data_IF_122471371147
#
_entry.id   IF_122471371147
#
_cell.length_a   1.000
_cell.length_b   1.000
_cell.length_c   1.000
_cell.angle_alpha   90.00
_cell.angle_beta   90.00
_cell.angle_gamma   90.00
#
_symmetry.space_group_name_H-M   'P 1'
#
loop_
_entity.id
_entity.type
_entity.pdbx_description
1 polymer ?
#
# COMPACT_ATOMS: atom_id res chain seq x y z
N UNK A 1 5.72 -31.38 -8.94
CA UNK A 1 5.96 -29.96 -7.51
C UNK A 1 4.53 -29.25 -7.80
N UNK A 2 3.47 -29.62 -7.29
CA UNK A 2 2.16 -29.42 -7.20
C UNK A 2 1.25 -29.40 -5.48
N UNK A 3 1.28 -28.19 -5.58
CA UNK A 3 0.56 -28.08 -3.82
C UNK A 3 -0.51 -29.03 -3.42
N UNK A 4 -1.34 -29.18 -4.37
CA UNK A 4 -1.94 -30.66 -3.82
C UNK A 4 -1.82 -31.74 -3.83
N UNK A 5 -0.13 -32.29 -4.19
CA UNK A 5 0.53 -33.19 -3.99
C UNK A 5 1.08 -33.65 -2.40
N UNK A 6 0.05 -33.75 -1.78
CA UNK A 6 0.64 -34.24 -0.34
C UNK A 6 1.44 -35.50 -0.40
N UNK A 7 1.90 -36.31 -1.10
CA UNK A 7 2.52 -37.25 -1.02
C UNK A 7 4.02 -36.98 -0.96
N UNK A 8 4.29 -36.26 -1.89
CA UNK A 8 5.68 -35.81 -2.95
C UNK A 8 6.25 -34.34 -2.57
N UNK A 9 4.97 -33.67 -1.69
CA UNK A 9 5.41 -32.43 -1.73
C UNK A 9 4.98 -32.01 -0.10
N UNK A 10 4.38 -32.65 0.48
CA UNK A 10 4.86 -32.76 2.11
C UNK A 10 5.89 -31.92 2.62
N UNK A 11 5.89 -31.25 4.01
CA UNK A 11 6.94 -30.95 4.81
C UNK A 11 6.28 -30.76 5.79
N UNK A 12 7.36 -31.97 6.68
CA UNK A 12 7.15 -31.91 7.92
C UNK A 12 8.35 -32.04 8.94
N UNK A 13 7.96 -31.83 10.29
CA UNK A 13 9.28 -31.80 11.26
C UNK A 13 9.75 -33.01 10.96
N UNK A 14 9.35 -34.54 11.02
CA UNK A 14 10.31 -35.51 11.26
C UNK A 14 10.92 -35.95 9.84
N UNK A 15 10.71 -35.32 8.58
CA UNK A 15 11.93 -35.17 7.20
C UNK A 15 12.99 -34.40 7.73
N UNK A 16 12.75 -33.52 8.52
CA UNK A 16 13.79 -32.78 8.89
C UNK A 16 14.61 -32.80 9.96
N UNK A 17 14.13 -33.86 10.36
CA UNK A 17 14.65 -34.34 12.08
C UNK A 17 15.99 -34.40 11.61
N UNK A 18 16.67 -35.99 10.90
CA UNK A 18 17.88 -36.03 10.87
C UNK A 18 18.54 -35.42 10.00
N UNK A 19 17.98 -34.54 9.00
CA UNK A 19 18.97 -33.93 7.86
C UNK A 19 19.38 -33.38 8.23
N UNK A 20 19.66 -32.19 8.84
CA UNK A 20 20.49 -31.24 9.28
C UNK A 20 21.38 -31.92 10.31
N UNK A 21 21.39 -33.09 10.46
CA UNK A 21 22.73 -33.63 11.22
C UNK A 21 23.50 -34.28 10.30
N UNK A 22 22.93 -34.77 9.26
CA UNK A 22 23.44 -35.52 7.88
C UNK A 22 24.47 -34.58 7.63
N UNK A 23 23.52 -33.41 7.09
CA UNK A 23 24.31 -32.57 6.29
C UNK A 23 25.28 -31.48 7.11
N UNK A 24 25.26 -31.80 8.73
CA UNK A 24 26.60 -30.93 9.33
C UNK A 24 27.53 -31.66 9.36
N UNK A 25 27.62 -33.23 9.17
CA UNK A 25 28.52 -34.19 9.15
C UNK A 25 29.21 -34.54 7.62
N UNK A 26 28.45 -34.16 6.41
CA UNK A 26 29.01 -34.15 5.40
C UNK A 26 30.39 -32.58 5.18
N UNK A 27 28.75 -31.44 5.73
CA UNK A 27 30.20 -30.37 5.50
C UNK A 27 31.23 -30.25 6.71
N UNK A 28 31.26 -31.03 7.72
CA UNK A 28 32.91 -31.32 8.04
C UNK A 28 34.09 -31.87 7.89
N UNK A 29 33.29 -32.92 7.01
CA UNK A 29 34.12 -33.76 6.27
C UNK A 29 34.83 -33.12 4.99
N UNK A 30 33.53 -32.59 3.93
CA UNK A 30 33.83 -31.97 2.76
C UNK A 30 33.76 -30.87 2.63
N UNK A 31 33.41 -29.80 3.67
CA UNK A 31 33.03 -28.24 3.28
C UNK A 31 34.58 -27.88 2.94
N UNK A 32 34.37 -26.77 2.15
CA UNK A 32 35.52 -25.58 1.45
C UNK A 32 35.15 -24.71 2.13
N UNK A 33 35.46 -23.03 1.56
CA UNK A 33 35.17 -22.14 2.17
C UNK A 33 34.51 -21.35 1.18
N UNK A 34 34.38 -22.41 -0.21
CA UNK A 34 33.21 -21.92 -1.17
C UNK A 34 31.79 -22.55 -0.65
N UNK A 35 31.57 -23.44 0.28
CA UNK A 35 30.05 -24.17 0.40
C UNK A 35 29.69 -23.39 2.26
N UNK A 36 30.60 -22.07 2.26
CA UNK A 36 30.25 -21.66 3.74
C UNK A 36 28.94 -21.47 3.83
N UNK A 37 27.86 -21.41 4.86
CA UNK A 37 26.62 -20.89 4.99
C UNK A 37 26.61 -19.66 4.48
N UNK A 38 25.42 -19.30 3.66
CA UNK A 38 25.30 -17.62 3.31
C UNK A 38 25.41 -16.83 4.68
N UNK A 39 26.03 -15.56 4.24
CA UNK A 39 25.83 -14.75 5.17
C UNK A 39 24.46 -13.73 5.38
N UNK A 40 23.76 -13.75 6.42
CA UNK A 40 22.87 -12.94 6.26
C UNK A 40 22.06 -13.32 5.45
N UNK A 41 21.90 -15.54 5.94
CA UNK A 41 20.07 -15.97 5.78
C UNK A 41 19.43 -16.15 6.72
N UNK A 42 18.03 -15.87 6.15
CA UNK A 42 17.41 -15.83 4.90
C UNK A 42 17.58 -14.35 4.48
N UNK A 43 17.47 -14.20 3.09
CA UNK A 43 17.43 -13.14 2.46
C UNK A 43 16.20 -12.61 2.78
N UNK A 44 15.76 -11.11 3.06
CA UNK A 44 14.47 -10.55 3.16
C UNK A 44 14.05 -10.76 1.84
N UNK A 45 12.12 -11.47 2.03
CA UNK A 45 11.66 -11.58 0.64
C UNK A 45 11.35 -11.25 0.00
N UNK A 46 11.58 -11.35 -1.35
CA UNK A 46 11.08 -10.29 -2.62
C UNK A 46 9.68 -11.06 -2.55
N UNK A 47 8.71 -10.70 -1.82
CA UNK A 47 7.34 -10.56 -3.09
C UNK A 47 6.81 -10.21 -4.18
N UNK A 48 7.28 -11.69 -5.16
CA UNK A 48 7.29 -11.50 -6.90
C UNK A 48 6.42 -12.57 -6.83
N UNK A 49 4.94 -12.48 -6.31
CA UNK A 49 3.91 -12.85 -6.79
C UNK A 49 3.17 -11.81 -7.26
N UNK A 50 2.86 -11.84 -8.74
CA UNK A 50 2.76 -11.37 -9.43
C UNK A 50 1.13 -10.71 -9.52
N UNK A 51 1.01 -9.65 -8.31
CA UNK A 51 -0.10 -9.06 -8.17
C UNK A 51 -0.22 -7.39 -7.97
N UNK A 52 0.90 -7.02 -8.40
CA UNK A 52 1.34 -5.73 -8.37
C UNK A 52 0.46 -4.31 -9.36
N UNK A 53 -0.62 -4.22 -8.98
CA UNK A 53 -1.23 -3.12 -9.42
C UNK A 53 -1.96 -3.11 -8.26
N UNK A 54 -2.24 -1.99 -7.32
CA UNK A 54 -2.52 -1.45 -6.00
C UNK A 54 -2.21 -1.81 -4.84
N UNK A 55 -0.82 -2.33 -4.48
CA UNK A 55 -0.27 -3.31 -3.71
C UNK A 55 0.08 -2.07 -2.50
N UNK A 56 -0.29 -2.91 -1.00
CA UNK A 56 0.24 -2.93 -0.13
C UNK A 56 -0.01 -4.37 1.38
N UNK A 57 -0.11 -5.18 0.43
CA UNK A 57 -0.42 -6.82 0.98
C UNK A 57 -2.05 -7.23 1.08
N UNK A 58 -2.85 -6.28 1.22
CA UNK A 58 -4.39 -6.61 1.12
C UNK A 58 -4.95 -6.23 -0.63
N UNK A 59 -5.90 -6.91 -0.42
CA UNK A 59 -6.95 -6.61 -1.55
C UNK A 59 -8.43 -6.60 -1.55
N UNK A 60 -9.64 -6.43 -2.60
CA UNK A 60 -10.38 -6.71 -2.27
C UNK A 60 -11.09 -7.76 -3.52
N UNK A 61 -11.33 -8.91 -3.30
CA UNK A 61 -12.29 -9.25 -4.68
C UNK A 61 -13.97 -9.42 -4.27
N UNK A 62 -14.54 -8.94 -5.33
CA UNK A 62 -15.74 -8.49 -5.35
C UNK A 62 -16.75 -9.02 -6.95
N UNK A 63 -18.21 -8.98 -6.80
CA UNK A 63 -18.80 -9.02 -8.05
C UNK A 63 -20.01 -7.56 -7.53
N UNK A 64 -20.44 -7.54 -8.86
CA UNK A 64 -22.03 -6.58 -8.70
C UNK A 64 -22.86 -7.26 -9.22
N UNK A 65 -24.17 -6.67 -9.09
CA UNK A 65 -25.86 -6.41 -9.69
C UNK A 65 -25.95 -5.00 -9.61
N UNK A 66 -26.51 -4.77 -10.61
CA UNK A 66 -27.12 -3.71 -10.80
C UNK A 66 -28.53 -3.93 -10.88
N UNK A 67 -29.48 -3.10 -10.09
CA UNK A 67 -30.84 -3.25 -9.51
C UNK A 67 -31.93 -1.86 -10.76
N UNK A 68 -31.01 -1.49 -11.57
CA UNK A 68 -31.32 -0.42 -11.72
C UNK A 68 -33.14 0.18 -12.47
N UNK A 69 -34.03 1.01 -12.75
CA UNK A 69 -35.09 1.52 -12.88
C UNK A 69 -34.98 2.42 -14.04
N UNK A 70 -36.00 2.52 -14.62
CA UNK A 70 -36.29 3.49 -16.16
C UNK A 70 -36.57 4.95 -15.60
N UNK A 71 -37.00 4.95 -14.43
CA UNK A 71 -36.98 5.56 -13.54
C UNK A 71 -36.64 6.57 -12.80
N UNK A 72 -34.67 5.94 -13.13
CA UNK A 72 -33.94 6.20 -12.91
C UNK A 72 -33.32 5.99 -10.99
N UNK A 73 -34.68 5.72 -10.55
CA UNK A 73 -34.04 4.99 -9.26
C UNK A 73 -33.35 3.55 -9.55
N UNK A 74 -32.73 2.76 -8.70
CA UNK A 74 -32.24 2.30 -8.88
C UNK A 74 -30.64 1.65 -7.32
N UNK A 75 -30.31 0.38 -7.34
CA UNK A 75 -28.93 0.25 -6.68
C UNK A 75 -28.04 -0.09 -6.84
N UNK A 76 -26.97 -0.51 -7.04
CA UNK A 76 -25.79 -1.67 -7.19
C UNK A 76 -25.46 -2.23 -5.86
N UNK A 77 -25.81 -3.44 -6.07
CA UNK A 77 -25.48 -4.51 -5.09
C UNK A 77 -23.89 -5.30 -5.14
N UNK A 78 -23.39 -5.15 -3.84
CA UNK A 78 -22.36 -5.46 -4.24
C UNK A 78 -21.93 -7.05 -3.28
N UNK A 79 -21.26 -7.63 -3.87
CA UNK A 79 -20.69 -8.84 -3.19
C UNK A 79 -18.72 -8.74 -2.87
N UNK A 80 -18.31 -9.38 -1.58
CA UNK A 80 -16.63 -9.05 -1.71
C UNK A 80 -16.06 -10.35 -0.85
N UNK A 81 -14.95 -10.29 -0.60
CA UNK A 81 -14.27 -10.93 0.17
C UNK A 81 -13.03 -9.57 0.47
N UNK A 82 -12.43 -9.84 1.75
CA UNK A 82 -10.89 -8.90 1.88
C UNK A 82 -9.98 -10.06 1.57
N UNK A 83 -8.98 -10.01 0.97
CA UNK A 83 -8.09 -10.93 1.10
C UNK A 83 -6.62 -10.29 1.41
N UNK A 84 -5.45 -10.74 2.03
CA UNK A 84 -4.07 -10.39 2.31
C UNK A 84 -3.11 -11.62 2.08
N UNK A 85 -2.12 -10.83 1.73
CA UNK A 85 -0.75 -11.38 1.43
C UNK A 85 0.29 -10.97 2.93
N UNK A 86 -0.44 -10.50 3.77
CA UNK A 86 0.37 -9.73 4.88
C UNK A 86 0.71 -10.81 5.96
N UNK A 87 2.02 -10.96 6.55
CA UNK A 87 2.06 -11.92 7.93
C UNK A 87 1.64 -11.18 8.75
N UNK A 88 1.05 -9.71 8.88
CA UNK A 88 0.51 -8.96 9.61
C UNK A 88 -1.28 -8.75 10.45
N UNK A 89 -1.42 -9.33 10.82
CA UNK A 89 -3.20 -8.90 11.16
C UNK A 89 -3.71 -7.28 11.04
N UNK A 90 -4.55 -7.34 10.34
CA UNK A 90 -4.80 -6.12 10.71
C UNK A 90 -5.62 -5.34 11.99
N UNK A 91 -5.17 -4.36 12.18
CA UNK A 91 -6.09 -3.72 14.17
C UNK A 91 -6.98 -3.04 13.94
N UNK A 92 -7.77 -2.31 12.47
CA UNK A 92 -8.57 -1.79 12.69
C UNK A 92 -9.32 -2.25 10.75
N UNK A 93 -9.55 -2.43 10.07
CA UNK A 93 -9.38 -2.58 8.86
C UNK A 93 -10.97 -2.18 8.53
N UNK A 94 -10.93 -1.71 7.98
CA UNK A 94 -11.93 -0.65 7.13
C UNK A 94 -12.21 -1.24 5.03
N UNK A 95 -13.19 -0.77 4.92
CA UNK A 95 -13.35 -1.21 3.61
C UNK A 95 -14.56 0.08 2.73
N UNK A 96 -14.30 0.41 1.59
CA UNK A 96 -14.73 1.52 0.99
C UNK A 96 -14.64 0.96 -0.19
N UNK A 97 -15.78 1.62 -0.58
CA UNK A 97 -16.58 1.25 -1.71
C UNK A 97 -16.80 2.97 -2.04
N UNK A 98 -16.52 3.32 -3.51
CA UNK A 98 -16.16 4.71 -3.89
C UNK A 98 -17.37 5.38 -4.95
N UNK A 99 -18.06 6.03 -5.22
CA UNK A 99 -19.19 5.66 -6.06
C UNK A 99 -19.26 8.19 -6.23
N UNK A 100 -19.76 7.97 -7.55
CA UNK A 100 -19.55 9.21 -8.02
C UNK A 100 -21.39 10.32 -7.47
N UNK A 101 -21.29 11.06 -7.56
CA UNK A 101 -22.40 11.49 -7.21
C UNK A 101 -22.52 12.64 -8.39
N UNK A 102 -21.82 12.86 -9.41
CA UNK A 102 -22.09 13.76 -10.49
C UNK A 102 -23.13 13.32 -11.25
N UNK A 103 -24.10 14.60 -11.58
CA UNK A 103 -24.90 14.78 -12.31
C UNK A 103 -26.44 14.50 -11.28
N UNK A 104 -25.98 14.75 -10.03
CA UNK A 104 -27.12 14.22 -9.14
C UNK A 104 -27.23 15.96 -9.12
N UNK A 105 -28.60 16.27 -8.96
CA UNK A 105 -29.16 17.24 -8.28
C UNK A 105 -29.54 17.84 -6.84
N UNK A 106 -29.94 16.83 -6.03
CA UNK A 106 -30.35 17.03 -4.80
C UNK A 106 -29.07 16.40 -4.42
N UNK A 107 -28.89 17.03 -2.51
CA UNK A 107 -28.23 16.50 -2.03
C UNK A 107 -28.09 14.62 -1.32
N UNK A 108 -26.78 14.26 -1.72
CA UNK A 108 -26.72 13.13 -2.16
C UNK A 108 -26.48 12.31 -0.45
N UNK A 109 -26.12 13.16 0.60
CA UNK A 109 -26.50 12.36 1.64
C UNK A 109 -27.90 12.11 2.16
N UNK A 110 -28.80 13.21 1.64
CA UNK A 110 -30.19 12.73 1.83
C UNK A 110 -30.90 11.61 1.09
N UNK A 111 -30.33 11.19 -0.15
CA UNK A 111 -31.20 10.36 -1.28
C UNK A 111 -30.49 9.62 -1.42
N UNK A 112 -29.22 9.31 -0.99
CA UNK A 112 -28.05 7.72 -1.55
C UNK A 112 -28.63 7.53 -0.58
N UNK A 113 -28.64 6.25 -0.43
CA UNK A 113 -28.65 5.37 0.79
C UNK A 113 -27.71 3.65 1.04
N UNK A 114 -26.82 3.21 1.86
CA UNK A 114 -26.17 1.80 2.09
C UNK A 114 -27.01 1.39 3.01
N UNK A 115 -26.80 0.15 2.37
CA UNK A 115 -27.68 -1.12 3.31
C UNK A 115 -26.97 -2.32 3.05
N UNK A 116 -26.83 -2.99 4.42
CA UNK A 116 -26.18 -4.28 4.41
C UNK A 116 -27.26 -5.36 3.76
N UNK A 117 -27.18 -5.62 3.09
CA UNK A 117 -27.56 -7.15 2.53
C UNK A 117 -27.21 -8.87 3.63
N UNK A 118 -25.70 -8.86 3.63
CA UNK A 118 -25.44 -10.31 4.44
C UNK A 118 -24.27 -9.97 4.97
N UNK A 119 -23.81 -10.45 6.20
CA UNK A 119 -22.50 -10.48 6.99
C UNK A 119 -23.12 -11.90 7.37
N UNK A 120 -21.66 -12.75 6.33
CA UNK A 120 -21.36 -14.10 6.84
C UNK A 120 -20.70 -14.22 8.42
N UNK A 121 -19.88 -13.76 8.56
CA UNK A 121 -19.06 -13.54 9.69
C UNK A 121 -19.92 -13.52 10.85
N UNK A 122 -21.43 -12.47 11.28
CA UNK A 122 -21.94 -12.94 12.13
C UNK A 122 -23.06 -13.67 12.10
N UNK A 123 -23.25 -14.11 10.82
CA UNK A 123 -24.10 -15.87 10.86
C UNK A 123 -23.16 -16.91 11.35
N UNK A 124 -21.86 -17.13 11.03
CA UNK A 124 -21.20 -18.39 11.16
C UNK A 124 -19.86 -18.13 12.01
N UNK A 125 -19.54 -16.80 12.81
CA UNK A 125 -18.65 -16.35 13.57
C UNK A 125 -18.83 -15.87 14.64
N UNK A 126 -19.68 -15.80 15.06
CA UNK A 126 -20.33 -15.20 16.10
C UNK A 126 -19.19 -14.97 17.63
N UNK A 127 -19.03 -13.72 18.29
CA UNK A 127 -19.72 -12.53 18.25
C UNK A 127 -18.82 -11.84 16.84
N UNK A 128 -18.65 -12.07 16.18
CA UNK A 128 -18.36 -11.54 14.78
C UNK A 128 -19.44 -10.83 14.59
N UNK A 129 -19.44 -9.25 13.93
CA UNK A 129 -19.93 -8.08 13.61
C UNK A 129 -19.26 -7.26 12.52
N UNK A 130 -20.00 -6.96 11.77
CA UNK A 130 -19.20 -6.31 10.19
C UNK A 130 -20.34 -5.40 10.58
N UNK A 131 -20.10 -3.83 10.37
CA UNK A 131 -21.01 -2.91 9.98
C UNK A 131 -20.73 -1.73 8.53
N UNK A 132 -21.38 -1.62 7.96
CA UNK A 132 -21.36 -0.59 6.98
C UNK A 132 -22.29 0.67 7.28
N UNK A 133 -21.52 1.61 6.82
CA UNK A 133 -22.35 2.53 7.21
C UNK A 133 -21.94 3.76 5.94
N UNK A 134 -22.73 5.27 6.41
CA UNK A 134 -22.43 5.98 4.83
C UNK A 134 -23.50 6.61 4.62
N UNK A 135 -24.00 7.29 3.43
CA UNK A 135 -22.84 7.70 2.71
C UNK A 135 -21.84 8.58 3.17
N UNK A 136 -20.45 8.74 3.14
CA UNK A 136 -19.39 10.02 3.34
C UNK A 136 -19.12 10.81 2.14
N UNK A 137 -19.33 12.04 2.73
CA UNK A 137 -18.55 12.83 1.05
C UNK A 137 -16.81 12.33 1.61
N UNK A 138 -16.42 12.27 0.38
CA UNK A 138 -14.96 12.24 0.02
C UNK A 138 -14.38 13.78 0.05
N UNK A 139 -12.98 13.70 1.18
CA UNK A 139 -12.12 15.30 1.21
C UNK A 139 -11.59 15.81 0.13
N UNK A 140 -11.28 14.76 -0.88
CA UNK A 140 -10.26 14.99 -1.76
C UNK A 140 -11.08 15.49 -3.28
N UNK A 141 -12.28 15.00 -3.72
CA UNK A 141 -12.98 14.86 -4.61
C UNK A 141 -14.29 15.56 -4.60
N UNK A 142 -14.81 16.52 -5.03
CA UNK A 142 -16.18 17.44 -4.60
C UNK A 142 -17.25 16.59 -4.98
N UNK A 143 -17.61 15.30 -5.58
CA UNK A 143 -18.59 14.24 -6.27
C UNK A 143 -17.92 13.20 -5.98
N UNK A 144 -17.11 12.64 -5.21
CA UNK A 144 -16.84 11.85 -4.59
C UNK A 144 -17.05 10.95 -2.87
N UNK A 145 -18.16 10.02 -3.13
CA UNK A 145 -18.69 9.86 -1.61
C UNK A 145 -18.29 8.34 -1.56
N UNK A 146 -18.31 7.97 -0.41
CA UNK A 146 -17.81 6.23 -0.37
C UNK A 146 -18.80 6.02 0.87
N UNK A 147 -19.39 4.44 1.01
CA UNK A 147 -19.73 3.52 1.97
C UNK A 147 -18.77 2.94 2.56
N UNK A 148 -18.21 2.66 4.01
CA UNK A 148 -17.22 2.40 4.65
C UNK A 148 -18.11 0.93 5.74
N UNK A 149 -17.00 -0.06 5.13
CA UNK A 149 -17.48 -1.11 6.33
C UNK A 149 -16.21 -1.46 7.26
N UNK A 150 -16.75 -1.35 8.57
CA UNK A 150 -16.18 -1.66 9.43
C UNK A 150 -15.85 -3.26 10.13
N UNK A 151 -14.79 -4.04 9.95
CA UNK A 151 -14.71 -5.39 9.87
C UNK A 151 -14.70 -5.62 11.24
N UNK A 152 -14.92 -4.18 12.39
CA UNK A 152 -14.48 -4.80 13.95
C UNK A 152 -13.48 -5.46 14.34
N UNK A 153 -13.17 -6.04 15.59
CA UNK A 153 -11.77 -6.70 15.85
C UNK A 153 -12.05 -8.24 15.23
N UNK A 154 -13.25 -9.06 14.23
CA UNK A 154 -13.12 -9.93 13.68
C UNK A 154 -11.81 -9.83 12.43
N UNK A 155 -11.15 -10.61 12.67
CA UNK A 155 -10.13 -11.31 11.33
C UNK A 155 -10.87 -11.47 10.04
N UNK A 156 -11.39 -10.39 9.08
CA UNK A 156 -11.93 -10.52 8.27
C UNK A 156 -11.13 -10.71 6.79
N UNK A 157 -9.91 -10.39 6.42
CA UNK A 157 -9.30 -10.62 5.53
C UNK A 157 -8.75 -12.15 5.34
N UNK A 158 -9.05 -13.13 4.81
CA UNK A 158 -8.60 -14.64 4.06
C UNK A 158 -9.45 -15.08 5.22
N UNK A 159 -10.53 -14.90 5.65
CA UNK A 159 -11.36 -15.87 6.48
C UNK A 159 -12.28 -16.37 5.50
N UNK A 160 -12.53 -16.01 4.50
CA UNK A 160 -13.12 -16.68 3.55
C UNK A 160 -14.80 -16.40 3.83
N UNK A 161 -15.21 -15.54 4.52
CA UNK A 161 -16.30 -14.85 4.96
C UNK A 161 -16.78 -13.92 3.81
N UNK A 162 -17.84 -13.56 3.00
CA UNK A 162 -18.35 -12.81 2.20
C UNK A 162 -19.25 -11.51 3.37
N UNK A 163 -19.04 -10.66 2.71
CA UNK A 163 -20.03 -9.69 2.57
C UNK A 163 -20.71 -9.09 1.88
N UNK A 164 -22.12 -8.43 1.45
CA UNK A 164 -22.85 -7.80 0.83
C UNK A 164 -23.68 -6.92 1.12
N UNK A 165 -23.82 -5.68 0.53
CA UNK A 165 -24.54 -4.29 0.48
C UNK A 165 -25.32 -4.01 -0.40
N UNK A 166 -25.62 -2.77 -0.42
CA UNK A 166 -26.73 -2.20 -1.81
C UNK A 166 -25.72 -0.62 -1.20
N UNK A 167 -25.45 -0.21 -2.60
CA UNK A 167 -25.41 1.43 -2.64
C UNK A 167 -26.77 2.08 -3.63
N UNK A 168 -26.87 3.18 -3.16
CA UNK A 168 -27.96 4.10 -4.45
C UNK A 168 -29.67 4.79 -3.71
N UNK A 169 -30.24 4.85 -4.77
CA UNK A 169 -31.23 5.76 -4.20
C UNK A 169 -32.50 4.86 -4.90
N UNK A 170 -33.66 5.41 -4.35
CA UNK A 170 -34.91 5.25 -4.44
C UNK A 170 -36.00 6.07 -5.00
N UNK A 171 -35.51 7.12 -4.88
CA UNK A 171 -36.21 8.32 -5.27
C UNK A 171 -35.24 9.67 -5.48
N UNK A 172 -35.56 10.67 -5.89
CA UNK A 172 -35.42 12.17 -5.59
C UNK A 172 -34.45 12.56 -7.04
N UNK A 173 -33.56 11.18 -7.33
CA UNK A 173 -32.49 11.49 -8.56
C UNK A 173 -32.21 10.48 -9.78
N UNK A 174 -31.41 10.37 -10.26
CA UNK A 174 -31.10 9.14 -11.01
C UNK A 174 -29.56 8.85 -10.80
N UNK A 175 -29.36 7.12 -10.21
CA UNK A 175 -28.64 6.53 -9.95
C UNK A 175 -27.95 5.67 -11.43
N UNK A 176 -26.73 5.96 -11.27
CA UNK A 176 -25.89 5.93 -12.61
C UNK A 176 -24.53 4.91 -11.82
N UNK A 177 -24.21 4.07 -11.85
CA UNK A 177 -22.93 3.40 -11.17
C UNK A 177 -21.52 3.15 -11.65
N UNK A 178 -22.20 3.65 -13.27
CA UNK A 178 -21.05 3.40 -14.34
C UNK A 178 -19.50 4.39 -14.09
N UNK A 179 -19.89 5.61 -13.70
CA UNK A 179 -18.77 6.69 -13.32
C UNK A 179 -18.31 6.33 -11.75
N UNK A 180 -18.74 5.39 -11.19
CA UNK A 180 -18.10 5.37 -9.53
C UNK A 180 -16.66 4.44 -9.69
N UNK A 181 -15.77 5.24 -8.76
CA UNK A 181 -14.41 4.81 -9.23
C UNK A 181 -14.43 3.11 -8.77
N UNK A 182 -15.37 2.80 -7.69
CA UNK A 182 -14.81 1.47 -7.41
C UNK A 182 -16.16 0.65 -7.78
N UNK A 183 -17.07 1.01 -9.10
CA UNK A 183 -17.38 0.44 -9.99
C UNK A 183 -16.65 -0.20 -11.47
N UNK A 184 -15.54 0.81 -10.91
CA UNK A 184 -14.69 0.42 -12.11
C UNK A 184 -13.79 -1.60 -11.93
N UNK A 185 -13.87 -1.96 -12.97
CA UNK A 185 -13.58 -3.35 -13.16
C UNK A 185 -14.30 -4.29 -12.25
N UNK A 186 -15.80 -3.96 -11.94
CA UNK A 186 -16.52 -4.50 -11.18
C UNK A 186 -16.99 -5.93 -11.64
N UNK A 187 -16.96 -7.17 -11.79
CA UNK A 187 -18.00 -7.77 -12.49
C UNK A 187 -19.19 -8.14 -12.36
N UNK A 188 -20.35 -7.67 -12.92
CA UNK A 188 -21.67 -7.47 -13.52
C UNK A 188 -22.18 -8.44 -13.45
N UNK A 189 -22.77 -9.10 -12.69
CA UNK A 189 -24.32 -10.24 -13.22
C UNK A 189 -25.67 -9.70 -13.18
N UNK A 190 -26.26 -10.93 -13.91
CA UNK A 190 -27.96 -10.51 -14.12
C UNK A 190 -28.43 -11.05 -13.02
N UNK A 191 -28.09 -11.85 -12.15
CA UNK A 191 -28.69 -13.04 -11.64
C UNK A 191 -28.36 -13.07 -10.52
N UNK A 192 -29.27 -12.75 -9.33
CA UNK A 192 -28.59 -13.00 -8.20
C UNK A 192 -27.99 -13.84 -7.20
N UNK A 193 -27.81 -15.36 -7.91
CA UNK A 193 -27.55 -16.44 -8.13
C UNK A 193 -25.86 -16.53 -7.59
N UNK A 194 -25.44 -15.21 -8.35
CA UNK A 194 -24.22 -14.72 -8.47
C UNK A 194 -23.51 -14.26 -6.94
N UNK A 195 -24.71 -13.91 -5.92
CA UNK A 195 -24.00 -13.81 -5.22
C UNK A 195 -24.33 -14.79 -3.92
N UNK A 196 -24.48 -15.90 -4.43
CA UNK A 196 -24.75 -17.54 -3.18
C UNK A 196 -23.80 -18.23 -4.20
N UNK A 197 -22.98 -18.25 -5.28
CA UNK A 197 -22.34 -19.19 -6.16
C UNK A 197 -20.80 -18.67 -5.26
N UNK A 198 -20.03 -19.61 -5.31
CA UNK A 198 -18.64 -19.69 -4.72
C UNK A 198 -17.81 -19.21 -5.86
N UNK A 199 -17.02 -18.21 -5.91
CA UNK A 199 -15.88 -17.66 -7.02
C UNK A 199 -16.15 -16.67 -8.24
N UNK A 200 -17.95 -16.36 -7.54
CA UNK A 200 -18.00 -14.79 -8.68
C UNK A 200 -17.28 -13.93 -8.15
N UNK A 201 -16.99 -14.01 -7.26
CA UNK A 201 -16.33 -12.62 -7.14
C UNK A 201 -14.75 -12.64 -7.20
N UNK A 202 -13.91 -11.23 -8.21
CA UNK A 202 -12.86 -11.46 -9.07
C UNK A 202 -12.04 -10.29 -8.23
N UNK A 203 -10.55 -10.17 -8.47
CA UNK A 203 -10.06 -9.13 -7.85
C UNK A 203 -10.34 -7.98 -8.44
N UNK A 204 -10.69 -6.61 -7.80
CA UNK A 204 -11.12 -5.18 -8.39
C UNK A 204 -10.51 -4.74 -7.16
N UNK A 205 -9.49 -4.03 -7.53
CA UNK A 205 -8.47 -2.80 -7.03
C UNK A 205 -8.88 -1.84 -6.60
N UNK A 206 -9.84 -0.95 -7.22
CA UNK A 206 -10.87 0.27 -6.84
C UNK A 206 -11.55 0.37 -5.77
N UNK A 207 -11.77 -1.21 -4.89
CA UNK A 207 -11.95 -0.93 -3.67
C UNK A 207 -11.36 -1.20 -2.87
N UNK A 208 -11.12 -0.34 -1.88
CA UNK A 208 -9.45 0.01 -1.20
C UNK A 208 -10.22 -0.38 0.35
N UNK A 209 -8.78 -1.15 1.04
CA UNK A 209 -9.01 -1.25 1.99
C UNK A 209 -8.00 -0.62 3.05
N UNK A 210 -8.04 -0.10 4.42
CA UNK A 210 -7.72 0.78 5.27
C UNK A 210 -7.37 -0.07 6.39
N UNK A 211 -5.97 0.04 7.59
CA UNK A 211 -6.08 -0.27 8.44
C UNK A 211 -5.79 1.00 9.59
N UNK A 212 -6.02 1.04 10.83
CA UNK A 212 -6.31 2.55 11.63
C UNK A 212 -6.52 3.73 10.86
N UNK A 213 -7.43 4.03 9.22
CA UNK A 213 -7.30 5.13 8.32
C UNK A 213 -5.85 4.83 7.56
N UNK A 214 -5.17 3.93 7.54
CA UNK A 214 -3.82 4.23 6.66
C UNK A 214 -4.21 2.90 5.63
N UNK A 215 -3.60 3.46 3.99
CA UNK A 215 -4.27 2.68 2.90
C UNK A 215 -3.52 1.84 2.85
N UNK A 216 -4.07 0.42 2.65
CA UNK A 216 -3.43 -0.81 3.07
C UNK A 216 -3.45 -1.64 1.44
N UNK A 217 -4.77 -1.33 1.20
CA UNK A 217 -4.72 -2.44 -0.45
C UNK A 217 -5.77 -1.48 -1.27
N UNK A 218 -5.08 -1.43 -2.63
CA UNK A 218 -6.50 -0.96 -3.64
C UNK A 218 -5.92 0.61 -4.35
N UNK A 219 -6.87 1.20 -5.07
CA UNK A 219 -6.28 2.66 -5.42
C UNK A 219 -7.54 3.03 -5.15
N UNK A 220 -7.03 4.44 -4.45
CA UNK A 220 -8.04 5.32 -4.54
C UNK A 220 -8.48 6.17 -5.65
N UNK A 221 -9.97 7.13 -5.45
CA UNK A 221 -10.78 7.55 -6.68
C UNK A 221 -9.46 8.65 -7.62
N UNK A 222 -8.22 9.20 -6.43
CA UNK A 222 -7.23 10.05 -6.96
C UNK A 222 -5.75 9.77 -7.79
N UNK A 223 -5.91 8.05 -7.84
CA UNK A 223 -4.77 7.13 -8.56
C UNK A 223 -3.82 6.89 -7.03
N UNK A 224 -3.94 7.55 -5.72
CA UNK A 224 -3.66 7.30 -4.66
C UNK A 224 -3.70 5.46 -4.24
N UNK A 225 -1.86 5.12 -4.17
CA UNK A 225 -1.96 3.57 -3.93
C UNK A 225 -1.21 3.52 -2.32
N UNK A 226 -1.15 2.24 -1.67
CA UNK A 226 -0.18 2.13 -0.68
C UNK A 226 1.02 2.18 -1.33
N UNK A 227 1.80 2.52 -0.33
CA UNK A 227 3.31 2.24 0.39
C UNK A 227 3.78 1.14 0.07
N UNK A 228 4.23 0.85 -0.64
CA UNK A 228 4.91 -0.45 -0.88
C UNK A 228 6.28 -0.69 -0.20
N UNK A 229 6.44 -0.06 0.82
CA UNK A 229 7.33 0.30 1.62
C UNK A 229 6.98 0.25 3.67
N UNK A 230 5.63 0.53 3.48
CA UNK A 230 5.26 0.70 4.82
C UNK A 230 5.32 -0.73 5.73
N UNK A 231 6.39 -1.17 6.61
CA UNK A 231 6.00 -1.51 7.55
C UNK A 231 5.39 -0.78 8.74
N UNK A 232 3.83 -0.83 9.44
CA UNK A 232 3.08 -0.32 9.59
C UNK A 232 3.32 -0.16 11.09
N UNK A 233 4.87 0.56 11.64
CA UNK A 233 5.19 0.71 12.86
C UNK A 233 5.67 2.87 12.81
N UNK A 234 4.78 2.84 11.59
CA UNK A 234 4.23 4.79 12.34
C UNK A 234 3.31 4.78 13.84
N UNK A 235 3.84 4.91 14.74
CA UNK A 235 3.04 5.37 15.61
C UNK A 235 1.69 6.37 15.04
N UNK A 236 0.78 6.40 15.77
CA UNK A 236 -0.19 7.69 15.48
C UNK A 236 0.53 9.36 15.89
N UNK A 237 0.19 10.10 14.89
CA UNK A 237 0.89 11.07 14.86
C UNK A 237 0.07 12.13 16.30
N UNK A 238 1.72 12.53 16.89
CA UNK A 238 0.96 13.66 17.78
C UNK A 238 0.30 14.70 17.67
N UNK A 239 -0.86 15.38 18.46
CA UNK A 239 -1.43 16.36 18.03
C UNK A 239 -1.10 17.40 18.46
N UNK A 240 -0.28 17.67 18.95
CA UNK A 240 0.38 18.87 19.42
C UNK A 240 1.87 19.19 18.44
N UNK A 241 2.60 18.07 17.18
CA UNK A 241 3.61 18.17 16.50
C UNK A 241 2.71 19.38 15.40
N UNK A 242 3.68 20.03 14.70
CA UNK A 242 3.84 20.94 13.52
C UNK A 242 3.27 20.11 12.06
N UNK A 243 2.36 20.09 11.50
CA UNK A 243 2.25 19.62 10.14
C UNK A 243 3.39 20.23 9.56
N UNK A 244 4.05 19.12 8.72
CA UNK A 244 5.33 18.75 7.36
C UNK A 244 4.09 20.08 6.33
N UNK A 245 4.13 20.74 6.00
CA UNK A 245 3.73 21.70 4.75
C UNK A 245 4.68 20.94 3.41
N UNK A 246 3.54 19.83 2.83
CA UNK A 246 4.81 19.30 1.67
C UNK A 246 4.88 20.23 0.80
N UNK A 247 5.85 20.14 0.29
CA UNK A 247 6.51 20.99 -0.67
C UNK A 247 6.06 20.02 -2.00
N UNK A 248 5.87 20.86 -3.08
CA UNK A 248 5.62 20.70 -4.26
C UNK A 248 6.44 19.71 -5.33
N UNK A 249 5.94 18.40 -5.44
CA UNK A 249 7.40 17.70 -6.55
C UNK A 249 7.63 18.13 -7.70
N UNK A 250 8.70 18.86 -7.99
CA UNK A 250 9.19 19.41 -9.11
C UNK A 250 10.07 18.34 -10.17
N UNK A 251 9.44 18.18 -10.92
CA UNK A 251 9.67 17.09 -12.09
C UNK A 251 11.25 17.65 -12.48
N UNK A 252 12.33 16.90 -12.45
CA UNK A 252 13.61 17.41 -13.53
C UNK A 252 13.66 16.81 -14.57
N UNK A 253 13.68 18.09 -15.68
CA UNK A 253 13.95 17.69 -16.79
C UNK A 253 15.42 18.17 -16.96
N UNK A 254 16.04 16.65 -17.33
CA UNK A 254 17.49 16.80 -17.49
C UNK A 254 17.50 17.97 -19.05
N UNK A 255 18.71 19.08 -18.50
CA UNK A 255 19.85 19.83 -19.58
C UNK A 255 20.54 19.98 -18.81
N UNK A 256 22.10 20.23 -20.03
CA UNK A 256 23.41 20.10 -19.29
C UNK A 256 24.20 21.60 -19.44
N UNK A 257 24.22 22.04 -18.14
CA UNK A 257 25.73 23.08 -18.36
C UNK A 257 26.58 22.94 -17.45
N UNK A 258 28.00 22.54 -17.45
CA UNK A 258 29.37 23.28 -16.57
C UNK A 258 29.65 24.65 -16.42
N UNK A 259 29.67 24.89 -15.42
CA UNK A 259 30.77 26.14 -15.10
C UNK A 259 31.07 25.48 -13.06
N UNK A 260 32.49 26.05 -12.44
CA UNK A 260 32.79 25.74 -11.47
C UNK A 260 31.85 26.42 -10.29
N UNK A 261 31.00 26.14 -9.64
CA UNK A 261 30.32 26.94 -8.62
C UNK A 261 31.59 26.77 -7.48
N UNK A 262 31.28 27.60 -6.73
CA UNK A 262 32.26 27.13 -4.97
C UNK A 262 31.90 26.00 -4.44
N UNK A 263 32.63 25.12 -4.11
CA UNK A 263 32.67 24.25 -3.29
C UNK A 263 32.23 24.59 -2.08
N UNK A 264 30.52 23.79 -1.98
CA UNK A 264 29.88 24.22 -0.57
C UNK A 264 29.31 22.72 -0.24
N UNK A 265 30.36 22.17 0.53
CA UNK A 265 30.38 20.88 1.45
C UNK A 265 28.89 20.84 2.00
N UNK A 266 28.39 19.88 1.21
CA UNK A 266 27.04 18.87 1.88
C UNK A 266 25.89 19.56 0.67
N UNK A 267 26.00 20.49 -0.19
CA UNK A 267 25.01 20.49 -1.17
C UNK A 267 25.25 19.91 -2.39
N UNK A 268 25.03 18.58 -2.31
CA UNK A 268 25.15 17.11 -2.53
C UNK A 268 23.96 17.60 -4.19
N UNK A 269 22.94 18.41 -4.22
CA UNK A 269 22.00 18.45 -5.49
C UNK A 269 22.51 19.68 -6.14
N UNK A 270 23.32 20.86 -5.87
CA UNK A 270 23.82 22.14 -5.90
C UNK A 270 23.24 22.61 -6.26
N UNK A 271 22.19 23.10 -5.66
CA UNK A 271 21.21 24.18 -5.67
C UNK A 271 21.78 25.82 -4.85
N UNK A 272 22.62 25.69 -3.83
CA UNK A 272 23.70 26.42 -3.07
C UNK A 272 22.43 26.59 -1.90
N UNK A 273 21.98 25.62 -1.51
CA UNK A 273 21.65 25.13 0.20
C UNK A 273 22.27 24.04 0.18
N UNK A 274 22.32 23.91 1.71
CA UNK A 274 22.63 22.66 2.54
C UNK A 274 21.05 22.50 3.17
N UNK A 275 20.39 21.39 2.70
CA UNK A 275 19.13 20.77 3.64
C UNK A 275 19.03 19.72 3.08
N UNK A 276 17.67 18.79 3.57
CA UNK A 276 16.75 17.74 3.40
C UNK A 276 17.21 17.32 2.02
N UNK A 277 17.31 17.70 1.12
CA UNK A 277 17.00 17.74 -0.25
C UNK A 277 18.43 16.93 -0.79
N UNK A 278 19.92 17.61 0.03
CA UNK A 278 21.07 17.11 0.06
C UNK A 278 21.03 15.65 0.15
N UNK A 279 20.64 15.52 1.30
CA UNK A 279 21.03 14.03 2.15
C UNK A 279 20.08 13.05 0.92
N UNK A 280 19.06 13.37 0.63
CA UNK A 280 17.86 12.66 -0.14
C UNK A 280 18.98 12.42 -1.41
N UNK A 281 19.41 13.43 -2.01
CA UNK A 281 20.11 12.97 -3.39
C UNK A 281 21.32 12.62 -2.96
N UNK A 282 22.39 12.38 -1.56
CA UNK A 282 23.47 11.17 -1.54
C UNK A 282 22.23 9.97 -1.34
N UNK A 283 21.73 10.04 -0.17
CA UNK A 283 20.86 8.45 -0.43
C UNK A 283 20.51 7.97 -1.91
N UNK A 284 19.87 8.66 -3.01
CA UNK A 284 19.52 8.07 -3.87
C UNK A 284 20.70 7.58 -4.58
N UNK A 285 21.68 8.61 -4.63
CA UNK A 285 22.88 8.04 -5.46
C UNK A 285 23.32 6.31 -4.84
N UNK A 286 23.93 7.05 -3.08
CA UNK A 286 24.02 5.27 -2.78
C UNK A 286 23.22 4.37 -3.49
N UNK A 287 22.07 4.71 -3.25
CA UNK A 287 20.56 3.40 -3.95
C UNK A 287 21.01 2.99 -5.25
N UNK A 288 21.41 3.61 -5.67
CA UNK A 288 21.83 3.77 -7.57
C UNK A 288 21.86 4.34 -8.63
N UNK A 289 23.27 4.66 -8.23
CA UNK A 289 24.17 5.58 -9.01
C UNK A 289 23.89 5.34 -10.76
N UNK A 290 23.51 4.52 -11.04
CA UNK A 290 22.78 4.53 -12.30
C UNK A 290 21.67 5.32 -12.66
N UNK A 291 20.74 5.33 -12.09
CA UNK A 291 19.10 5.84 -11.85
C UNK A 291 19.38 7.71 -11.74
N UNK A 292 20.38 7.57 -10.42
CA UNK A 292 20.34 9.23 -9.77
C UNK A 292 21.73 9.80 -9.78
N UNK A 293 22.15 9.73 -10.49
CA UNK A 293 23.53 10.29 -10.88
C UNK A 293 23.79 11.64 -10.13
N UNK A 294 24.89 12.28 -9.45
CA UNK A 294 25.12 13.07 -9.04
C UNK A 294 25.94 13.49 -10.09
N UNK A 295 26.46 15.30 -10.28
CA UNK A 295 27.08 15.80 -10.90
C UNK A 295 28.59 15.80 -10.23
N UNK A 296 29.77 16.26 -11.19
CA UNK A 296 30.87 16.54 -10.80
C UNK A 296 31.41 17.06 -9.26
N UNK A 297 30.59 18.83 -9.06
CA UNK A 297 30.80 19.09 -8.27
C UNK A 297 29.91 18.32 -7.14
N UNK A 298 28.43 18.13 -7.47
CA UNK A 298 27.53 16.94 -6.29
C UNK A 298 28.46 15.78 -6.03
N UNK A 299 28.83 15.15 -6.11
CA UNK A 299 30.21 14.54 -5.69
C UNK A 299 31.38 14.84 -4.79
N UNK A 300 31.54 16.33 -4.96
CA UNK A 300 32.55 16.71 -4.51
C UNK A 300 32.07 17.44 -3.06
N UNK A 301 30.73 17.61 -3.63
CA UNK A 301 29.83 18.48 -1.91
C UNK A 301 29.64 17.24 -1.04
N UNK A 302 29.41 15.96 -1.72
CA UNK A 302 28.35 15.01 -1.29
C UNK A 302 29.19 14.55 -0.37
N UNK A 303 30.78 14.27 -0.23
CA UNK A 303 31.26 13.62 0.87
C UNK A 303 31.94 14.42 1.94
N UNK A 304 31.40 14.50 2.75
CA UNK A 304 31.43 15.29 4.12
C UNK A 304 31.03 15.18 5.42
N UNK A 305 30.87 13.53 6.10
CA UNK A 305 31.66 12.77 7.08
C UNK A 305 32.94 12.82 7.49
N UNK A 306 33.81 12.84 7.03
CA UNK A 306 35.08 13.04 7.05
C UNK A 306 35.69 11.06 6.88
N UNK A 307 34.85 10.30 6.21
CA UNK A 307 35.47 9.57 5.86
C UNK A 307 35.83 9.18 4.49
N UNK A 308 36.63 8.73 3.51
CA UNK A 308 36.59 8.75 1.91
C UNK A 308 35.73 8.48 1.39
N UNK A 309 35.18 8.65 0.58
CA UNK A 309 33.86 8.25 -0.50
C UNK A 309 32.56 8.53 -0.04
N UNK A 310 31.80 8.58 -1.29
CA UNK A 310 30.20 8.76 -0.86
C UNK A 310 29.22 7.96 -0.43
N UNK A 311 29.10 7.82 0.85
CA UNK A 311 28.25 6.64 1.48
C UNK A 311 26.99 7.38 2.18
N UNK A 312 26.25 6.39 2.96
CA UNK A 312 24.67 6.60 3.52
C UNK A 312 25.10 8.00 4.75
N UNK A 313 26.41 7.87 5.51
CA UNK A 313 26.80 8.64 6.54
C UNK A 313 27.19 9.83 6.40
N UNK A 314 27.49 10.42 4.57
CA UNK A 314 27.36 11.83 4.22
C UNK A 314 26.16 12.20 4.72
N UNK A 315 24.91 11.83 4.24
CA UNK A 315 23.25 12.15 4.04
C UNK A 315 23.07 12.03 5.18
N UNK A 316 23.35 10.95 6.54
CA UNK A 316 23.13 11.56 7.79
C UNK A 316 23.77 12.45 8.33
N UNK A 317 25.31 12.46 7.72
CA UNK A 317 25.97 14.05 8.70
C UNK A 317 25.08 15.33 7.89
N UNK A 318 24.99 15.14 6.74
CA UNK A 318 24.05 16.71 6.18
C UNK A 318 22.77 16.77 6.76
N UNK A 319 21.91 15.80 7.25
CA UNK A 319 20.97 16.11 8.27
C UNK A 319 21.18 16.58 9.51
N UNK A 320 22.59 16.26 10.04
CA UNK A 320 22.75 16.70 11.44
C UNK A 320 22.88 18.27 10.98
N UNK A 321 23.66 18.44 9.97
CA UNK A 321 23.91 19.62 10.12
C UNK A 321 22.67 20.64 9.68
N UNK A 322 21.83 20.54 9.00
CA UNK A 322 20.44 20.94 8.75
C UNK A 322 19.59 21.17 9.66
N UNK A 323 19.80 20.03 10.94
CA UNK A 323 19.17 20.04 12.19
C UNK A 323 19.79 21.11 13.06
N UNK A 324 21.21 21.31 13.06
CA UNK A 324 21.75 22.65 13.73
C UNK A 324 22.54 21.74 14.86
N UNK A 325 22.41 20.05 14.89
CA UNK A 325 23.16 19.41 15.99
C UNK A 325 24.96 19.58 15.10
N UNK A 326 25.46 19.43 14.25
CA UNK A 326 26.67 19.60 13.77
C UNK A 326 26.51 21.47 13.55
N UNK A 327 27.86 22.22 13.41
CA UNK A 327 28.00 23.34 13.04
C UNK A 327 29.04 23.88 11.97
N UNK A 328 29.36 22.82 11.26
CA UNK A 328 30.17 22.99 10.10
C UNK A 328 30.42 21.65 9.51
N UNK A 329 30.61 21.59 8.20
CA UNK A 329 30.68 20.45 6.93
C UNK A 329 31.96 21.21 6.26
N UNK A 330 32.63 20.28 5.77
CA UNK A 330 32.98 19.00 6.11
C UNK A 330 33.49 18.62 7.58
N UNK A 331 32.78 17.28 8.07
CA UNK A 331 33.51 17.44 9.93
C UNK A 331 35.12 16.99 9.42
N UNK A 332 35.51 17.64 10.38
CA UNK A 332 36.68 17.01 10.26
C UNK A 332 37.15 15.90 11.31
N UNK A 333 38.32 15.54 11.06
CA UNK A 333 38.78 14.60 12.26
C UNK A 333 39.45 15.48 13.15
#
# INVERSE_FOLDING_TARGET
>A
DVTSNWTYNEVTIDYNAALPGACAALYQYYGTPGMAPTKDFPPAPTFSGGDSEGGGGFWVTACGIDDLKDDGSGVTKISLYAMSGSTKKPTDLTIRYYFSTKGMSNDPLSIVKVNELYDQAATEAAPADLTISGPYKWDKMDDIYYAEIKCGTYNFANSGKKYQFTVGLYYGDSWDPTDDPSYKDLKIFKDDDAFFATGSEVRNDNICLYDGGVLVGGIEPDGTVPDTDTDPTQTPPDPDKPTPTAAAEVTPTAEPINAPSSNLPGDANVDKKINVADAVAILQYVANKSKYGLSNQGIINADVDGESGITGTDGITVQKYDAGVLNSLPVKK
#
